data_IF_649733743912
#
_entry.id   IF_649733743912
#
_cell.length_a   1.000
_cell.length_b   1.000
_cell.length_c   1.000
_cell.angle_alpha   90.00
_cell.angle_beta   90.00
_cell.angle_gamma   90.00
#
_symmetry.space_group_name_H-M   'P 1'
#
loop_
_entity.id
_entity.type
_entity.pdbx_description
1 polymer ?
#
# COMPACT_ATOMS: atom_id res chain seq x y z
N UNK A 1 -0.54 9.22 18.38
CA UNK A 1 0.62 10.69 18.21
C UNK A 1 1.51 10.03 18.49
N UNK A 2 2.43 9.33 17.32
CA UNK A 2 3.62 8.66 17.18
C UNK A 2 4.88 9.70 17.64
N UNK A 3 4.80 11.02 17.94
CA UNK A 3 6.19 12.16 18.14
C UNK A 3 5.34 12.50 19.68
N UNK A 4 4.52 11.98 20.12
CA UNK A 4 4.52 12.63 20.93
C UNK A 4 5.60 12.05 22.35
N UNK A 5 6.64 12.13 22.01
CA UNK A 5 8.10 11.42 22.70
C UNK A 5 8.34 12.25 24.00
N UNK A 6 7.20 12.33 24.88
CA UNK A 6 6.96 13.41 25.82
C UNK A 6 6.57 12.92 27.28
N UNK A 7 7.40 12.61 27.81
CA UNK A 7 6.69 11.58 29.25
C UNK A 7 7.65 10.38 29.63
N UNK A 8 7.14 10.03 31.06
CA UNK A 8 7.86 8.34 31.34
C UNK A 8 7.57 7.35 30.42
N UNK A 9 7.11 7.54 28.99
CA UNK A 9 6.43 6.34 28.11
C UNK A 9 7.22 6.17 27.05
N UNK A 10 8.78 7.51 26.79
CA UNK A 10 8.45 7.85 25.53
C UNK A 10 10.18 6.92 25.21
N UNK A 11 10.80 6.45 26.12
CA UNK A 11 11.82 5.32 25.73
C UNK A 11 10.98 3.97 26.02
N UNK A 12 10.03 3.62 25.86
CA UNK A 12 9.30 2.25 25.69
C UNK A 12 8.47 3.03 24.55
N UNK A 13 8.23 4.06 23.53
CA UNK A 13 7.73 3.91 22.68
C UNK A 13 8.92 3.72 21.17
N UNK A 14 10.04 4.78 21.82
CA UNK A 14 11.16 4.31 20.93
C UNK A 14 11.41 2.85 21.02
N UNK A 15 11.86 2.24 21.77
CA UNK A 15 12.02 0.96 21.75
C UNK A 15 10.92 0.20 21.09
N UNK A 16 9.92 0.07 21.37
CA UNK A 16 8.71 -0.41 20.58
C UNK A 16 8.55 -0.04 18.85
N UNK A 17 9.04 1.28 18.57
CA UNK A 17 9.14 1.76 17.28
C UNK A 17 10.44 0.71 16.88
N UNK A 18 11.45 1.02 17.53
CA UNK A 18 13.33 0.02 17.05
C UNK A 18 12.76 -1.57 16.67
N UNK A 19 11.41 -1.96 17.63
CA UNK A 19 11.71 -3.32 17.84
C UNK A 19 10.35 -3.88 16.24
N UNK A 20 9.27 -2.80 16.15
CA UNK A 20 9.28 -3.19 14.93
C UNK A 20 9.38 -2.95 13.58
N UNK A 21 10.70 -1.64 13.67
CA UNK A 21 11.07 -1.81 12.28
C UNK A 21 11.88 -2.63 12.11
N UNK A 22 13.04 -3.66 13.41
CA UNK A 22 13.55 -4.58 12.88
C UNK A 22 12.88 -5.43 12.88
N UNK A 23 11.65 -5.90 13.53
CA UNK A 23 11.24 -6.91 13.23
C UNK A 23 10.15 -7.03 11.49
N UNK A 24 10.28 -5.80 10.99
CA UNK A 24 9.71 -5.77 8.84
C UNK A 24 11.01 -6.27 8.77
N UNK A 25 11.77 -5.99 8.61
CA UNK A 25 13.57 -5.83 8.14
C UNK A 25 13.50 -7.28 8.55
N UNK A 26 13.21 -7.76 9.59
CA UNK A 26 13.86 -9.27 9.46
C UNK A 26 12.90 -10.24 8.47
N UNK A 27 11.29 -10.11 9.08
CA UNK A 27 10.61 -10.85 8.33
C UNK A 27 10.67 -10.50 7.11
N UNK A 28 11.10 -9.26 6.63
CA UNK A 28 11.37 -9.07 4.86
C UNK A 28 12.29 -9.63 4.54
N UNK A 29 13.62 -9.71 5.02
CA UNK A 29 14.49 -11.24 4.86
C UNK A 29 14.33 -12.34 4.99
N UNK A 30 13.69 -13.20 5.61
CA UNK A 30 12.80 -14.05 5.81
C UNK A 30 12.34 -14.47 4.66
N UNK A 31 10.49 -13.68 3.87
CA UNK A 31 10.27 -13.59 3.18
C UNK A 31 11.05 -13.84 1.94
N UNK A 32 12.15 -12.69 1.66
CA UNK A 32 12.68 -13.19 0.26
C UNK A 32 13.78 -14.25 0.28
N UNK A 33 14.40 -14.31 1.13
CA UNK A 33 15.15 -15.73 1.30
C UNK A 33 14.79 -17.12 0.86
N UNK A 34 13.63 -17.50 1.74
CA UNK A 34 12.91 -18.52 1.70
C UNK A 34 11.69 -18.73 1.10
N UNK A 35 11.40 -19.74 0.01
CA UNK A 35 10.60 -20.13 -0.16
C UNK A 35 9.12 -20.43 0.47
N UNK A 36 9.48 -20.81 1.92
CA UNK A 36 8.33 -21.36 3.18
C UNK A 36 8.14 -20.19 3.81
N UNK A 37 9.19 -19.27 4.27
CA UNK A 37 9.24 -17.87 4.76
C UNK A 37 7.81 -17.02 3.68
N UNK A 38 8.28 -16.61 2.52
CA UNK A 38 7.38 -16.01 1.77
C UNK A 38 5.90 -16.88 1.84
N UNK A 39 5.84 -18.03 1.41
CA UNK A 39 4.59 -18.77 1.41
C UNK A 39 3.70 -18.54 3.19
N UNK A 40 4.42 -18.30 3.69
CA UNK A 40 3.88 -18.29 5.54
C UNK A 40 4.01 -16.57 5.65
N UNK A 41 4.11 -15.35 5.31
CA UNK A 41 3.91 -14.91 5.56
C UNK A 41 3.21 -13.74 4.48
N UNK A 42 3.20 -14.09 3.00
CA UNK A 42 2.23 -13.85 1.85
C UNK A 42 1.06 -14.65 1.47
N UNK A 43 0.41 -15.65 2.71
CA UNK A 43 -0.38 -16.54 2.07
C UNK A 43 -1.01 -17.08 3.17
N UNK A 44 -0.76 -17.71 3.75
CA UNK A 44 -1.13 -18.04 5.41
C UNK A 44 -1.44 -17.14 6.33
N UNK A 45 -0.56 -15.94 6.80
CA UNK A 45 -0.92 -15.51 7.81
C UNK A 45 -2.09 -14.59 6.80
N UNK A 46 -2.00 -13.68 5.76
CA UNK A 46 -3.34 -12.81 5.36
C UNK A 46 -4.50 -13.64 4.92
N UNK A 47 -4.67 -15.49 4.74
CA UNK A 47 -5.58 -15.85 4.98
C UNK A 47 -6.10 -15.77 6.21
N UNK A 48 -5.27 -16.44 7.12
CA UNK A 48 -5.73 -15.91 8.92
C UNK A 48 -5.95 -14.65 8.97
N UNK A 49 -5.87 -13.48 8.43
CA UNK A 49 -6.58 -12.25 8.90
C UNK A 49 -7.80 -12.02 7.92
N UNK A 50 -7.76 -12.40 6.77
CA UNK A 50 -9.12 -13.31 6.02
C UNK A 50 -9.95 -13.73 7.20
N UNK A 51 -9.67 -14.42 7.77
CA UNK A 51 -10.77 -15.57 8.13
C UNK A 51 -10.77 -14.28 9.75
N UNK A 52 -10.15 -13.62 10.55
CA UNK A 52 -10.01 -12.19 11.47
C UNK A 52 -11.57 -11.27 11.30
N UNK A 53 -10.95 -10.84 9.83
CA UNK A 53 -11.82 -9.73 9.76
C UNK A 53 -13.40 -10.22 9.21
N UNK A 54 -13.49 -11.50 8.61
CA UNK A 54 -14.72 -12.44 8.27
C UNK A 54 -15.60 -12.58 10.33
N UNK A 55 -14.51 -13.05 10.65
CA UNK A 55 -15.16 -13.00 12.50
C UNK A 55 -15.58 -11.87 12.93
N UNK A 56 -15.02 -10.51 12.81
CA UNK A 56 -15.63 -9.54 13.50
C UNK A 56 -16.63 -9.21 13.07
N UNK A 57 -16.85 -9.14 12.20
CA UNK A 57 -18.12 -8.74 10.92
C UNK A 57 -19.28 -9.67 11.86
N UNK A 58 -19.18 -11.14 12.17
CA UNK A 58 -19.91 -11.58 12.51
C UNK A 58 -20.28 -11.34 13.69
N UNK A 59 -19.86 -10.65 15.02
CA UNK A 59 -19.79 -9.79 15.90
C UNK A 59 -18.82 -10.66 16.89
N UNK A 60 -18.16 -11.94 15.87
CA UNK A 60 -16.77 -12.14 17.52
C UNK A 60 -16.10 -11.25 17.62
N UNK A 61 -14.72 -11.23 18.63
CA UNK A 61 -13.65 -10.12 18.78
C UNK A 61 -14.02 -8.72 19.02
N UNK A 62 -15.00 -8.47 19.49
CA UNK A 62 -15.97 -7.41 20.05
C UNK A 62 -16.59 -6.67 18.97
N UNK A 63 -16.40 -7.18 17.72
CA UNK A 63 -17.40 -6.87 16.44
C UNK A 63 -17.53 -5.67 16.11
N UNK A 64 -18.11 -4.50 16.64
CA UNK A 64 -18.26 -2.88 15.72
C UNK A 64 -17.46 -2.14 17.09
N UNK A 65 -17.54 -2.90 18.07
CA UNK A 65 -16.04 -1.71 18.74
C UNK A 65 -14.82 -2.36 18.98
N UNK A 66 -14.65 -3.15 18.27
CA UNK A 66 -12.68 -3.49 17.72
C UNK A 66 -12.24 -2.26 16.85
N UNK A 67 -11.10 -2.01 17.23
CA UNK A 67 -10.31 -0.87 16.60
C UNK A 67 -10.54 -1.51 15.22
N UNK A 68 -9.90 -2.47 14.43
CA UNK A 68 -9.86 -3.17 13.40
C UNK A 68 -11.23 -2.68 12.42
N UNK A 69 -12.54 -2.90 13.10
CA UNK A 69 -13.50 -2.59 12.51
C UNK A 69 -14.00 -1.33 12.38
N UNK A 70 -13.56 -0.25 13.36
CA UNK A 70 -13.98 1.01 13.77
C UNK A 70 -13.35 2.28 12.74
N UNK A 71 -11.83 1.39 12.43
CA UNK A 71 -11.14 2.16 11.84
C UNK A 71 -10.16 1.59 10.05
N UNK A 72 -10.44 0.42 9.84
CA UNK A 72 -9.98 0.37 8.79
C UNK A 72 -11.32 -0.87 7.66
N UNK A 73 -12.84 -0.41 8.25
CA UNK A 73 -13.20 -1.37 7.58
C UNK A 73 -14.23 -0.63 6.21
N UNK A 74 -12.92 0.60 5.55
CA UNK A 74 -13.03 0.65 4.34
C UNK A 74 -12.83 -0.31 3.34
N UNK A 75 -14.12 -0.13 2.31
CA UNK A 75 -13.68 -0.91 1.06
C UNK A 75 -12.10 -0.49 0.63
N UNK A 76 -11.63 0.67 0.38
CA UNK A 76 -10.76 1.21 0.06
C UNK A 76 -8.70 0.80 1.01
N UNK A 77 -9.35 0.26 2.20
CA UNK A 77 -8.42 -0.75 2.93
C UNK A 77 -8.23 -2.07 2.54
N UNK A 78 -9.22 -2.65 2.61
CA UNK A 78 -9.10 -3.93 2.11
C UNK A 78 -8.41 -4.04 0.25
N UNK A 79 -8.79 -2.97 -0.57
CA UNK A 79 -8.57 -2.98 -1.63
C UNK A 79 -7.04 -3.23 -2.20
N UNK A 80 -6.71 -2.25 -0.93
CA UNK A 80 -4.91 -1.35 -0.94
C UNK A 80 -4.11 -2.88 -0.27
N UNK A 81 -4.68 -3.39 1.03
CA UNK A 81 -4.42 -5.05 1.55
C UNK A 81 -4.26 -5.66 0.21
N UNK A 82 -5.04 -6.10 -0.12
CA UNK A 82 -5.33 -7.37 -1.14
C UNK A 82 -4.49 -7.29 -2.36
N UNK A 83 -4.54 -6.12 -2.94
CA UNK A 83 -3.72 -5.34 -3.92
C UNK A 83 -2.35 -5.78 -3.93
N UNK A 84 -1.38 -5.44 -2.46
CA UNK A 84 0.00 -5.85 -2.35
C UNK A 84 -0.03 -7.09 -1.88
N UNK A 85 -0.65 -7.66 -1.63
CA UNK A 85 -0.50 -8.94 -1.23
C UNK A 85 -0.43 -10.07 -2.44
N UNK A 86 -1.46 -9.83 -3.33
CA UNK A 86 -1.67 -10.60 -4.34
C UNK A 86 -0.07 -10.33 -5.57
N UNK A 87 0.04 -8.88 -4.99
CA UNK A 87 1.38 -8.64 -5.93
C UNK A 87 2.58 -9.31 -5.49
N UNK A 88 2.68 -9.60 -4.15
CA UNK A 88 3.98 -10.21 -3.80
C UNK A 88 3.94 -11.74 -4.09
N UNK A 89 2.57 -12.12 -3.91
CA UNK A 89 2.17 -13.64 -3.91
C UNK A 89 2.51 -13.98 -5.46
N UNK A 90 2.08 -12.97 -6.49
CA UNK A 90 2.56 -13.24 -8.46
C UNK A 90 3.89 -13.07 -8.68
N UNK A 91 4.81 -12.23 -7.46
CA UNK A 91 6.30 -12.19 -7.93
C UNK A 91 6.89 -13.38 -6.98
N UNK A 92 6.10 -14.05 -5.55
CA UNK A 92 6.30 -15.08 -5.23
C UNK A 92 6.83 -16.49 -6.49
N UNK A 93 5.69 -16.33 -7.60
CA UNK A 93 4.87 -17.76 -8.11
C UNK A 93 6.09 -17.00 -9.27
N UNK A 94 6.03 -16.26 -10.08
CA UNK A 94 7.40 -15.69 -11.29
C UNK A 94 8.44 -16.15 -10.30
N UNK A 95 8.98 -15.59 -9.12
CA UNK A 95 10.41 -16.21 -8.61
C UNK A 95 10.45 -17.92 -8.79
N UNK A 96 9.51 -18.43 -7.94
CA UNK A 96 9.71 -20.11 -7.59
C UNK A 96 8.96 -20.56 -8.75
N UNK A 97 8.52 -20.04 -9.71
CA UNK A 97 8.72 -20.95 -11.19
C UNK A 97 6.91 -21.80 -11.21
N UNK A 98 6.14 -21.53 -10.28
CA UNK A 98 4.85 -22.19 -9.52
C UNK A 98 3.49 -21.69 -10.37
N UNK A 99 3.12 -22.61 -10.62
CA UNK A 99 1.51 -22.17 -11.27
C UNK A 99 1.70 -21.23 -12.54
N UNK A 100 1.23 -20.53 -12.67
CA UNK A 100 0.49 -19.31 -13.62
C UNK A 100 1.91 -18.66 -14.11
N UNK A 101 2.92 -18.53 -12.88
CA UNK A 101 4.11 -17.71 -12.87
C UNK A 101 5.24 -18.88 -13.67
N UNK A 102 5.31 -20.19 -14.12
CA UNK A 102 5.94 -20.73 -14.98
C UNK A 102 5.94 -19.77 -16.70
N UNK A 103 4.50 -19.37 -16.92
CA UNK A 103 3.89 -18.68 -18.05
C UNK A 103 4.43 -17.61 -18.12
N UNK A 104 4.73 -16.97 -19.78
CA UNK A 104 5.96 -16.09 -20.10
C UNK A 104 4.78 -15.06 -19.95
N UNK A 105 3.54 -15.15 -20.02
CA UNK A 105 2.45 -13.95 -20.21
C UNK A 105 2.21 -13.62 -18.83
N UNK A 106 2.87 -14.35 -17.98
CA UNK A 106 2.09 -13.71 -16.35
C UNK A 106 3.80 -12.91 -15.88
N UNK A 107 4.41 -12.95 -16.66
CA UNK A 107 5.86 -12.13 -15.95
C UNK A 107 5.43 -10.52 -15.85
N UNK A 108 4.29 -9.45 -16.98
CA UNK A 108 4.37 -8.34 -16.24
C UNK A 108 2.93 -7.99 -14.91
N UNK A 109 2.81 -9.34 -14.54
CA UNK A 109 2.11 -9.13 -13.48
C UNK A 109 2.49 -8.18 -12.28
N UNK A 110 4.11 -8.04 -12.21
CA UNK A 110 4.28 -7.09 -10.82
C UNK A 110 4.01 -5.53 -11.65
N UNK A 111 4.17 -5.43 -13.00
CA UNK A 111 3.80 -4.06 -13.36
C UNK A 111 2.22 -3.95 -13.46
N UNK A 112 1.65 -4.72 -13.57
CA UNK A 112 -0.03 -4.70 -13.77
C UNK A 112 -0.26 -4.21 -12.31
N UNK A 113 0.06 -4.38 -11.17
CA UNK A 113 -0.26 -4.50 -10.15
C UNK A 113 -0.37 -3.38 -9.48
N UNK A 114 0.96 -2.86 -9.53
CA UNK A 114 1.41 -1.64 -9.48
C UNK A 114 0.61 -0.18 -10.07
N UNK A 115 0.77 -0.61 -11.40
CA UNK A 115 -0.22 0.28 -12.07
C UNK A 115 -1.62 0.19 -11.26
N UNK A 116 -2.36 -0.67 -11.45
CA UNK A 116 -3.55 -1.02 -10.57
C UNK A 116 -3.59 -0.37 -8.88
N UNK A 117 -2.29 -0.29 -8.52
CA UNK A 117 -2.22 0.31 -7.00
C UNK A 117 -2.40 1.44 -7.30
N UNK A 118 -1.24 2.35 -8.47
CA UNK A 118 -1.49 3.80 -8.61
C UNK A 118 -2.80 4.23 -9.32
N UNK A 119 -3.52 3.52 -9.90
CA UNK A 119 -4.96 4.06 -10.55
C UNK A 119 -5.47 4.04 -9.85
N UNK A 120 -5.80 2.93 -8.44
CA UNK A 120 -6.62 3.43 -7.36
C UNK A 120 -6.39 4.74 -6.30
N UNK A 121 -5.14 4.87 -6.09
CA UNK A 121 -4.62 6.27 -5.67
C UNK A 121 -5.24 7.04 -6.85
N UNK A 122 -5.08 7.31 -7.95
CA UNK A 122 -5.03 8.45 -8.99
C UNK A 122 -7.14 8.66 -8.56
N UNK A 123 -7.59 7.23 -9.01
CA UNK A 123 -8.89 7.56 -8.93
C UNK A 123 -9.45 8.44 -7.87
N UNK A 124 -8.78 8.30 -6.60
CA UNK A 124 -9.29 8.44 -4.89
C UNK A 124 -8.39 10.45 -4.80
N UNK A 125 -7.74 10.75 -5.55
CA UNK A 125 -7.52 12.18 -6.09
C UNK A 125 -8.65 12.61 -6.91
N UNK A 126 -8.78 12.09 -7.83
CA UNK A 126 -9.83 13.12 -8.60
C UNK A 126 -10.94 13.08 -7.74
N UNK A 127 -11.83 11.81 -6.65
CA UNK A 127 -12.79 11.72 -6.18
C UNK A 127 -12.62 13.14 -5.45
N UNK A 128 -11.65 13.53 -5.15
CA UNK A 128 -11.25 14.35 -3.72
C UNK A 128 -11.53 15.65 -4.66
N UNK A 129 -10.96 15.97 -5.75
CA UNK A 129 -10.67 16.88 -6.50
C UNK A 129 -12.02 17.28 -6.91
N UNK A 130 -12.89 16.68 -7.53
CA UNK A 130 -14.21 16.43 -7.33
C UNK A 130 -15.70 16.91 -6.42
N UNK A 131 -15.12 16.51 -5.24
CA UNK A 131 -16.05 17.31 -4.28
C UNK A 131 -15.85 18.00 -3.88
N UNK A 132 -14.48 18.61 -3.88
CA UNK A 132 -13.83 20.43 -3.46
C UNK A 132 -14.42 20.85 -4.63
N UNK A 133 -15.09 20.70 -6.08
CA UNK A 133 -15.27 21.29 -6.79
C UNK A 133 -16.74 21.43 -6.42
N UNK A 134 -18.12 20.51 -6.29
CA UNK A 134 -19.04 20.26 -5.74
C UNK A 134 -19.54 21.44 -4.54
N UNK A 135 -18.75 21.71 -3.89
CA UNK A 135 -18.88 22.74 -2.43
C UNK A 135 -18.94 24.08 -2.95
N UNK A 136 -17.41 24.13 -3.24
CA UNK A 136 -16.91 25.72 -3.69
C UNK A 136 -16.95 26.24 -5.40
N UNK A 137 -17.87 25.39 -6.18
CA UNK A 137 -18.09 25.53 -7.47
C UNK A 137 -16.79 25.91 -8.14
N UNK A 138 -15.22 25.97 -7.94
CA UNK A 138 -13.96 25.59 -8.34
C UNK A 138 -13.21 24.77 -7.43
N UNK A 139 -11.32 25.01 -8.58
CA UNK A 139 -11.19 23.52 -7.50
C UNK A 139 -10.29 24.61 -6.29
N UNK A 140 -10.06 25.52 -5.44
CA UNK A 140 -9.69 26.05 -4.95
C UNK A 140 -9.44 25.61 -3.51
N UNK A 141 -10.61 24.89 -2.73
CA UNK A 141 -10.40 23.82 -2.26
C UNK A 141 -11.29 23.86 -1.06
N UNK A 142 -11.85 22.74 -0.34
CA UNK A 142 -13.31 22.05 0.57
C UNK A 142 -12.61 21.48 1.33
N UNK A 143 -13.21 21.37 2.77
CA UNK A 143 -13.38 19.86 3.45
C UNK A 143 -14.53 19.18 3.11
N UNK A 144 -14.03 18.32 2.92
CA UNK A 144 -15.48 17.09 2.51
C UNK A 144 -15.43 16.07 3.67
N UNK A 145 -16.24 15.05 3.79
CA UNK A 145 -15.90 13.67 5.07
C UNK A 145 -16.18 12.72 3.86
N UNK A 146 -14.98 11.84 4.03
CA UNK A 146 -14.96 10.61 3.24
C UNK A 146 -16.29 9.45 3.65
N UNK A 147 -16.79 8.42 3.10
CA UNK A 147 -17.11 7.60 3.51
C UNK A 147 -17.04 6.87 4.86
N UNK A 148 -15.76 6.87 5.15
CA UNK A 148 -14.69 6.75 6.99
C UNK A 148 -15.21 7.56 7.77
N UNK A 149 -15.71 8.43 7.64
CA UNK A 149 -16.17 9.51 8.43
C UNK A 149 -15.29 10.96 8.68
N UNK A 150 -13.68 10.58 7.63
CA UNK A 150 -12.60 11.46 7.67
C UNK A 150 -12.52 12.46 7.17
N UNK A 151 -12.76 13.89 7.68
CA UNK A 151 -12.63 15.31 6.95
C UNK A 151 -11.17 14.87 5.80
N UNK A 152 -11.12 15.04 4.59
CA UNK A 152 -10.81 15.42 3.21
C UNK A 152 -10.37 16.58 3.33
N UNK A 153 -9.37 17.78 2.90
CA UNK A 153 -8.70 18.70 2.28
C UNK A 153 -9.00 18.46 0.43
N UNK A 154 -9.76 18.60 -0.27
CA UNK A 154 -9.92 18.14 -1.68
C UNK A 154 -9.69 19.75 -2.51
N UNK A 155 -8.98 19.71 -3.66
CA UNK A 155 -8.62 20.72 -4.20
C UNK A 155 -7.69 20.17 -5.24
N UNK A 156 -7.32 21.84 -5.96
CA UNK A 156 -6.48 21.77 -7.25
C UNK A 156 -5.19 20.64 -7.24
N UNK A 157 -4.58 20.21 -6.20
CA UNK A 157 -3.29 19.49 -5.62
C UNK A 157 -3.90 18.13 -5.77
N UNK A 158 -5.02 17.54 -5.78
CA UNK A 158 -5.02 16.27 -5.65
C UNK A 158 -5.26 16.12 -7.52
N UNK A 159 -5.28 17.12 -8.23
CA UNK A 159 -5.50 17.12 -10.24
C UNK A 159 -4.52 16.96 -10.41
N UNK A 160 -3.31 17.60 -9.94
CA UNK A 160 -1.78 17.59 -10.13
C UNK A 160 -1.01 16.49 -9.46
N UNK A 161 -1.51 15.84 -8.55
CA UNK A 161 -1.12 14.34 -8.00
C UNK A 161 -1.79 13.38 -8.55
N UNK A 162 -3.06 13.55 -8.78
CA UNK A 162 -3.38 12.40 -10.03
C UNK A 162 -2.72 12.50 -11.35
N UNK A 163 -2.57 13.54 -11.61
CA UNK A 163 -1.90 13.44 -13.24
C UNK A 163 -0.65 12.72 -12.92
N UNK A 164 0.29 13.49 -11.98
CA UNK A 164 1.81 12.72 -11.34
C UNK A 164 1.53 11.17 -11.40
N UNK A 165 0.65 10.45 -10.55
CA UNK A 165 0.24 8.97 -10.82
C UNK A 165 0.32 8.50 -12.39
N UNK A 166 -0.50 8.95 -12.73
CA UNK A 166 -0.50 8.24 -14.32
C UNK A 166 1.06 8.56 -14.98
N UNK A 167 1.84 9.87 -14.55
CA UNK A 167 2.89 9.87 -15.40
C UNK A 167 3.95 8.39 -14.67
N UNK A 168 3.64 8.36 -12.94
CA UNK A 168 4.28 7.27 -13.02
C UNK A 168 4.32 6.09 -13.53
N UNK A 169 2.98 5.69 -13.80
CA UNK A 169 2.38 4.49 -14.64
C UNK A 169 3.58 4.46 -16.04
N UNK A 170 3.16 5.76 -16.69
CA UNK A 170 4.10 5.85 -18.43
C UNK A 170 5.48 5.33 -17.97
N UNK A 171 6.13 6.33 -17.08
CA UNK A 171 7.73 6.03 -16.78
C UNK A 171 8.02 4.49 -16.50
N UNK A 172 6.96 3.77 -16.27
CA UNK A 172 7.76 1.81 -15.85
C UNK A 172 7.43 1.36 -17.42
N UNK A 173 8.01 1.29 -18.42
CA UNK A 173 8.11 0.70 -19.74
C UNK A 173 9.05 -0.64 -19.69
N UNK A 174 9.62 -1.08 -19.20
CA UNK A 174 10.23 -2.81 -19.20
C UNK A 174 9.40 -3.73 -18.71
N UNK A 175 8.01 -3.41 -19.00
CA UNK A 175 7.21 -4.44 -18.41
C UNK A 175 7.39 -6.03 -18.55
N UNK A 176 8.14 -6.56 -19.30
CA UNK A 176 8.92 -7.93 -19.73
C UNK A 176 10.09 -8.30 -19.47
N UNK A 177 10.91 -6.79 -18.75
CA UNK A 177 12.25 -7.14 -18.30
C UNK A 177 12.23 -7.52 -16.83
N UNK A 178 11.51 -8.37 -16.25
CA UNK A 178 11.28 -8.56 -14.78
C UNK A 178 12.39 -10.22 -15.12
N UNK A 179 13.87 -10.18 -14.25
CA UNK A 179 14.65 -11.46 -14.38
C UNK A 179 15.36 -11.63 -12.96
N UNK A 180 15.81 -13.06 -12.54
CA UNK A 180 15.75 -13.08 -11.50
C UNK A 180 17.71 -12.84 -11.41
N UNK A 181 18.11 -12.34 -10.39
CA UNK A 181 19.12 -11.98 -9.89
C UNK A 181 20.61 -13.43 -10.11
N UNK A 182 21.50 -12.96 -9.95
CA UNK A 182 22.48 -14.49 -10.19
C UNK A 182 22.66 -15.13 -9.36
N UNK A 183 21.91 -15.03 -7.88
CA UNK A 183 22.27 -15.98 -6.65
C UNK A 183 20.58 -16.33 -6.44
N UNK A 184 19.78 -16.09 -7.55
CA UNK A 184 17.91 -16.20 -7.19
C UNK A 184 17.12 -16.00 -5.96
N UNK A 185 18.13 -14.95 -5.31
CA UNK A 185 17.35 -14.52 -4.17
C UNK A 185 16.58 -13.17 -4.37
N UNK A 186 16.90 -12.15 -5.47
CA UNK A 186 16.28 -11.65 -5.55
C UNK A 186 15.93 -11.36 -7.10
N UNK A 187 14.25 -10.66 -7.48
CA UNK A 187 13.90 -10.30 -8.91
C UNK A 187 14.32 -8.68 -8.97
N UNK A 188 14.59 -8.54 -10.16
CA UNK A 188 15.20 -7.41 -11.08
C UNK A 188 14.28 -6.96 -11.77
N UNK A 189 13.90 -5.35 -11.70
CA UNK A 189 12.86 -4.65 -13.16
C UNK A 189 13.43 -3.78 -13.15
N UNK A 190 14.28 -3.76 -14.52
CA UNK A 190 15.49 -2.29 -15.25
C UNK A 190 14.80 -0.96 -14.64
N UNK A 191 13.01 -1.04 -14.94
CA UNK A 191 12.19 0.73 -14.29
C UNK A 191 12.34 0.47 -12.91
N UNK A 192 12.87 0.08 -11.89
CA UNK A 192 13.24 0.23 -10.59
C UNK A 192 14.25 0.95 -10.76
N UNK A 193 14.34 1.59 -10.75
CA UNK A 193 15.72 2.53 -11.00
C UNK A 193 15.59 3.59 -9.54
N UNK A 194 16.75 3.93 -9.18
CA UNK A 194 16.67 4.53 -7.75
C UNK A 194 15.76 6.17 -8.15
N UNK A 195 15.46 6.92 -9.28
CA UNK A 195 15.02 7.62 -9.30
C UNK A 195 13.58 7.61 -9.27
N UNK A 196 13.39 6.83 -10.10
CA UNK A 196 12.10 5.94 -10.16
C UNK A 196 11.25 5.65 -8.80
N UNK A 197 12.16 4.97 -8.11
CA UNK A 197 11.63 4.88 -6.36
C UNK A 197 11.51 6.23 -6.04
N UNK A 198 12.71 6.92 -5.69
CA UNK A 198 12.26 8.51 -4.80
C UNK A 198 11.25 9.50 -5.65
N UNK A 199 10.54 9.37 -6.86
CA UNK A 199 9.76 9.87 -7.63
C UNK A 199 8.43 9.34 -7.16
N UNK A 200 8.34 8.15 -7.39
CA UNK A 200 7.10 7.45 -6.84
C UNK A 200 6.77 7.43 -4.95
N UNK A 201 7.90 6.98 -4.29
CA UNK A 201 7.60 7.61 -3.12
C UNK A 201 7.03 8.69 -2.76
N UNK A 202 7.56 10.04 -3.09
CA UNK A 202 7.54 11.67 -3.05
C UNK A 202 5.94 11.46 -3.21
N UNK A 203 5.71 10.99 -4.35
CA UNK A 203 4.13 10.91 -4.92
C UNK A 203 2.68 10.28 -4.09
N UNK A 204 3.89 9.25 -3.70
CA UNK A 204 3.19 8.36 -2.51
C UNK A 204 2.52 8.95 -1.70
N UNK A 205 3.78 9.33 -1.12
CA UNK A 205 3.25 10.50 0.67
C UNK A 205 2.68 11.55 0.08
N UNK A 206 2.73 12.09 -1.12
CA UNK A 206 1.85 13.31 -0.77
C UNK A 206 0.09 12.79 -1.41
N UNK A 207 0.00 11.61 -2.11
CA UNK A 207 -1.03 11.04 -1.93
C UNK A 207 -1.95 10.36 -0.46
N UNK A 208 -0.51 10.00 0.17
CA UNK A 208 -1.06 9.46 1.54
C UNK A 208 -1.84 11.06 2.31
N UNK A 209 -1.07 11.67 2.19
CA UNK A 209 -1.03 13.61 3.04
C UNK A 209 -2.54 13.64 2.33
N UNK A 210 -2.73 13.46 1.35
CA UNK A 210 -3.99 14.58 0.61
C UNK A 210 -5.57 13.31 1.01
N UNK A 211 -5.66 12.46 0.98
CA UNK A 211 -6.32 10.87 1.13
C UNK A 211 -6.72 10.02 1.99
N UNK A 212 -5.13 9.96 2.90
CA UNK A 212 -5.02 9.31 4.27
C UNK A 212 -4.15 9.97 5.53
N UNK A 213 -5.16 11.27 5.31
CA UNK A 213 -3.86 11.94 6.42
C UNK A 213 -4.14 11.24 8.00
N UNK A 214 -4.71 10.44 8.59
CA UNK A 214 -4.49 9.92 9.79
C UNK A 214 -3.28 8.41 9.55
N UNK A 215 -2.55 8.28 8.50
CA UNK A 215 -2.35 6.99 8.14
C UNK A 215 -0.75 7.49 7.19
N UNK A 216 -0.65 8.61 7.16
CA UNK A 216 -0.11 9.15 6.22
C UNK A 216 1.86 8.79 6.26
N UNK A 217 1.42 8.92 7.61
CA UNK A 217 3.61 8.06 7.96
C UNK A 217 3.31 6.43 7.84
N UNK A 218 2.46 5.70 7.94
CA UNK A 218 2.36 3.95 8.04
C UNK A 218 2.40 4.03 6.56
N UNK A 219 1.84 4.63 5.77
CA UNK A 219 1.06 4.22 4.31
C UNK A 219 2.12 4.64 3.71
N UNK A 220 3.07 5.35 3.71
CA UNK A 220 4.02 5.97 2.39
C UNK A 220 5.64 5.94 2.55
N UNK A 221 5.91 5.08 3.91
CA UNK A 221 7.07 4.70 4.26
C UNK A 221 7.49 3.39 3.98
#
# INVERSE_FOLDING_TARGET
>A
MLFQLYGSTAMTQLLGWVLVFAGLVILNEIGRRTKIGGIVLFVIIPAVLTIYFITIQAGLFGGHSNQTYEYMNGWFHYAKLYAADIGVVGFLMIKYKWGIGKKEWFKPWPFVIVAINILIAVVSDFESAIRAYQITGDFSGAWWASNEGVFLYGGWWNIVNGIAGLINIFCMTGWWGIYSSKKKDDMLWPDMTIWFIVAYDIWNFEYTYCNLPTHTWYCSV
#
